data_IF_620771426808
#
_entry.id   IF_620771426808
#
_cell.length_a   1.000
_cell.length_b   1.000
_cell.length_c   1.000
_cell.angle_alpha   90.00
_cell.angle_beta   90.00
_cell.angle_gamma   90.00
#
_symmetry.space_group_name_H-M   'P 1'
#
loop_
_entity.id
_entity.type
_entity.pdbx_description
1 polymer ?
#
# COMPACT_ATOMS: atom_id res chain seq x y z
N UNK A 1 38.57 42.49 17.37
CA UNK A 1 38.05 43.55 18.55
C UNK A 1 38.69 43.52 20.26
N UNK A 2 39.55 44.68 20.59
CA UNK A 2 40.09 44.36 21.50
C UNK A 2 39.57 44.14 23.08
N UNK A 3 40.44 42.93 22.99
CA UNK A 3 39.83 42.26 24.87
C UNK A 3 40.11 43.15 25.87
N UNK A 4 39.72 44.09 26.22
CA UNK A 4 40.00 45.09 27.29
C UNK A 4 39.84 43.64 28.60
N UNK A 5 40.96 43.33 29.51
CA UNK A 5 40.61 42.06 30.15
C UNK A 5 39.23 42.53 31.29
N UNK A 6 38.50 41.87 31.62
CA UNK A 6 37.38 42.37 32.20
C UNK A 6 37.90 42.77 33.89
N UNK A 7 37.04 43.94 34.18
CA UNK A 7 37.42 44.65 35.54
C UNK A 7 37.90 43.90 36.33
N UNK A 8 38.91 44.20 37.33
CA UNK A 8 39.34 43.22 38.49
C UNK A 8 38.49 43.07 39.52
N UNK A 9 37.63 43.61 39.14
CA UNK A 9 36.28 43.34 40.63
C UNK A 9 35.33 41.72 39.81
N UNK A 10 35.52 41.69 38.39
CA UNK A 10 34.49 40.66 37.76
C UNK A 10 35.74 39.56 38.21
N UNK A 11 36.46 39.46 37.23
CA UNK A 11 38.15 38.54 37.56
C UNK A 11 38.23 37.69 39.23
N UNK A 12 37.74 38.53 39.86
CA UNK A 12 37.79 38.31 41.25
C UNK A 12 36.93 37.83 41.79
N UNK A 13 35.89 38.07 41.79
CA UNK A 13 34.33 37.40 41.96
C UNK A 13 34.49 35.40 40.96
N UNK A 14 34.89 35.99 40.04
CA UNK A 14 35.38 34.32 39.29
C UNK A 14 35.95 33.06 40.40
N UNK A 15 36.83 34.43 40.17
CA UNK A 15 37.93 32.92 41.32
C UNK A 15 37.45 32.79 42.05
N UNK A 16 36.80 33.53 43.30
CA UNK A 16 35.99 33.26 44.44
C UNK A 16 34.72 32.23 44.01
N UNK A 17 34.25 32.39 42.83
CA UNK A 17 33.17 31.42 42.19
C UNK A 17 33.51 30.12 42.24
N UNK A 18 34.92 29.83 42.08
CA UNK A 18 35.25 28.72 41.83
C UNK A 18 36.06 27.82 42.66
N UNK A 19 36.08 28.75 43.63
CA UNK A 19 36.67 28.18 45.23
C UNK A 19 35.39 27.05 46.02
N UNK A 20 35.78 25.61 46.29
CA UNK A 20 34.93 24.50 46.64
C UNK A 20 33.95 25.01 47.35
N UNK A 21 33.12 24.43 47.56
CA UNK A 21 32.32 24.96 48.78
C UNK A 21 31.16 23.88 48.87
N UNK A 22 31.02 22.99 49.99
CA UNK A 22 30.20 22.30 50.32
C UNK A 22 28.35 22.92 51.28
N UNK A 23 27.36 22.74 51.05
CA UNK A 23 26.29 23.44 51.16
C UNK A 23 26.14 23.62 52.71
N UNK A 24 26.83 22.75 53.44
CA UNK A 24 26.97 22.71 54.87
C UNK A 24 27.73 22.99 55.68
N UNK A 25 29.57 23.09 55.39
CA UNK A 25 30.61 23.14 55.87
C UNK A 25 31.17 23.70 55.71
N UNK A 26 31.48 24.91 54.48
CA UNK A 26 32.32 25.80 54.23
C UNK A 26 31.90 26.48 53.21
N UNK A 27 31.98 27.97 53.51
CA UNK A 27 31.44 28.78 52.51
C UNK A 27 32.51 29.55 51.71
N UNK A 28 32.14 29.58 50.23
CA UNK A 28 33.36 30.61 49.82
C UNK A 28 34.28 31.42 50.29
N UNK A 29 33.59 32.51 50.88
CA UNK A 29 34.39 33.32 51.43
C UNK A 29 35.06 32.53 52.74
N UNK A 30 34.53 31.30 53.46
CA UNK A 30 35.50 30.87 54.44
C UNK A 30 36.24 30.15 54.06
N UNK A 31 36.30 29.58 52.90
CA UNK A 31 37.82 28.88 51.97
C UNK A 31 38.47 30.04 51.60
N UNK A 32 38.47 31.30 51.35
CA UNK A 32 39.42 32.03 50.76
C UNK A 32 40.39 32.57 52.24
N UNK A 33 39.44 32.54 53.27
CA UNK A 33 39.54 33.41 54.86
C UNK A 33 40.52 32.73 55.48
N UNK A 34 39.89 31.10 55.40
CA UNK A 34 41.05 30.43 55.76
C UNK A 34 41.92 29.49 55.03
N UNK A 35 41.89 29.78 53.86
CA UNK A 35 43.41 29.66 53.08
C UNK A 35 44.77 30.71 53.43
N UNK A 36 43.93 31.67 53.35
CA UNK A 36 44.95 32.89 53.74
C UNK A 36 45.35 32.91 54.99
N UNK A 37 44.28 32.75 55.95
CA UNK A 37 44.44 32.72 57.31
C UNK A 37 45.89 31.63 57.56
N UNK A 38 45.71 30.51 56.97
CA UNK A 38 46.02 29.53 57.05
C UNK A 38 47.68 29.40 56.95
N UNK A 39 47.88 30.13 55.12
CA UNK A 39 48.78 30.36 54.84
C UNK A 39 50.22 31.69 55.62
N UNK A 40 48.88 32.55 56.45
CA UNK A 40 49.99 33.74 57.12
C UNK A 40 50.39 33.20 58.68
N UNK A 41 49.57 32.23 58.46
CA UNK A 41 49.77 31.53 60.14
C UNK A 41 51.27 30.54 60.01
N UNK A 42 51.03 29.88 59.12
CA UNK A 42 51.86 29.08 58.47
C UNK A 42 53.48 29.70 58.25
N UNK A 43 52.96 31.02 57.91
CA UNK A 43 54.68 31.84 57.55
C UNK A 43 54.77 32.75 59.08
N UNK A 44 53.99 33.16 59.87
CA UNK A 44 54.39 33.53 61.01
C UNK A 44 54.93 32.39 61.79
N UNK A 45 55.05 31.50 61.81
CA UNK A 45 55.37 30.21 62.56
C UNK A 45 56.40 29.49 61.76
N UNK A 46 56.77 30.13 60.92
CA UNK A 46 58.32 29.48 60.00
C UNK A 46 57.80 28.12 59.64
N UNK A 47 56.75 27.20 59.63
CA UNK A 47 56.49 26.22 60.03
C UNK A 47 56.95 25.36 58.37
N UNK A 48 57.33 26.12 57.07
CA UNK A 48 57.79 25.41 56.55
C UNK A 48 59.28 25.99 56.52
N UNK A 49 60.63 25.81 56.33
CA UNK A 49 61.52 25.97 56.16
C UNK A 49 62.37 25.41 54.97
N UNK A 50 62.76 27.06 54.58
CA UNK A 50 63.36 26.87 52.95
C UNK A 50 64.47 26.05 53.17
N UNK A 51 64.77 24.57 52.23
CA UNK A 51 66.18 23.84 52.04
C UNK A 51 66.59 23.77 50.97
N UNK A 52 67.28 22.94 50.45
CA UNK A 52 67.88 22.73 49.36
C UNK A 52 66.85 21.94 48.44
N UNK A 53 65.80 20.65 49.12
CA UNK A 53 64.63 19.82 48.61
C UNK A 53 63.49 21.27 48.23
N UNK A 54 63.32 22.10 48.57
CA UNK A 54 62.80 23.21 48.00
C UNK A 54 62.57 23.65 46.86
N UNK A 55 64.07 23.41 45.96
CA UNK A 55 64.73 23.81 44.72
C UNK A 55 64.06 22.07 43.72
N UNK A 56 64.04 20.83 44.51
CA UNK A 56 63.84 19.84 44.00
C UNK A 56 62.38 19.82 43.72
N UNK A 57 61.65 20.41 45.15
CA UNK A 57 59.93 20.11 44.90
C UNK A 57 59.18 21.24 43.61
N UNK A 58 60.05 22.41 43.57
CA UNK A 58 59.85 23.34 42.34
C UNK A 58 59.87 23.04 41.10
N UNK A 59 61.25 22.40 41.24
CA UNK A 59 61.09 21.50 40.05
C UNK A 59 60.73 20.31 39.92
N UNK A 60 60.60 19.57 40.67
CA UNK A 60 59.43 18.15 40.50
C UNK A 60 57.83 19.04 40.11
N UNK A 61 57.81 20.05 40.83
CA UNK A 61 55.87 20.49 40.28
C UNK A 61 56.04 20.97 38.94
N UNK A 62 57.03 22.02 38.23
CA UNK A 62 57.18 22.26 37.07
C UNK A 62 57.09 20.76 35.97
N UNK A 63 57.91 19.87 36.01
CA UNK A 63 58.37 18.88 35.57
C UNK A 63 56.89 18.15 35.37
N UNK A 64 56.03 17.93 36.61
CA UNK A 64 54.70 16.80 36.82
C UNK A 64 53.39 18.17 36.15
N UNK A 65 54.06 19.60 36.12
CA UNK A 65 52.53 20.16 35.45
C UNK A 65 52.44 19.88 33.41
N UNK A 66 54.20 20.29 33.38
CA UNK A 66 54.31 20.05 31.86
C UNK A 66 53.82 18.71 31.06
N UNK A 67 54.39 17.62 31.98
CA UNK A 67 53.90 16.36 32.01
C UNK A 67 52.73 15.97 31.40
N UNK A 68 51.99 17.07 32.31
CA UNK A 68 50.33 16.89 32.66
C UNK A 68 49.76 17.32 31.65
N UNK A 69 49.88 18.70 31.08
CA UNK A 69 49.30 19.20 29.68
C UNK A 69 50.12 18.60 28.53
N UNK A 70 51.31 17.55 28.32
CA UNK A 70 51.75 16.77 26.87
C UNK A 70 51.53 16.01 26.97
N UNK A 71 50.92 15.28 28.03
CA UNK A 71 50.34 13.83 28.12
C UNK A 71 48.44 14.04 28.07
N UNK A 72 48.00 14.82 28.31
CA UNK A 72 46.31 15.06 28.83
C UNK A 72 45.67 14.82 27.48
N UNK A 73 46.12 15.75 26.03
CA UNK A 73 45.46 15.32 24.63
C UNK A 73 45.66 14.36 24.04
N UNK A 74 46.94 13.44 24.42
CA UNK A 74 47.44 11.95 23.10
C UNK A 74 46.38 11.14 24.35
N UNK A 75 46.32 11.37 25.26
CA UNK A 75 45.63 10.34 26.33
C UNK A 75 44.28 10.51 26.09
N UNK A 76 43.38 12.00 26.42
CA UNK A 76 42.17 11.63 26.31
C UNK A 76 41.83 11.16 24.74
N UNK A 77 42.61 11.70 23.55
CA UNK A 77 41.89 10.91 22.37
C UNK A 77 42.31 9.34 21.91
N UNK A 78 43.31 8.79 22.64
CA UNK A 78 43.11 7.30 22.91
C UNK A 78 42.12 6.82 23.73
N UNK A 79 41.52 7.22 25.03
CA UNK A 79 40.54 6.98 25.36
C UNK A 79 38.87 7.33 25.14
N UNK A 80 39.29 8.10 23.91
CA UNK A 80 37.85 8.14 23.23
C UNK A 80 37.45 7.67 22.46
N UNK A 81 39.10 7.07 21.54
CA UNK A 81 38.72 6.26 20.29
C UNK A 81 38.57 4.69 20.62
N UNK A 82 39.28 4.33 22.10
CA UNK A 82 39.10 3.22 22.42
C UNK A 82 37.24 3.33 22.92
N UNK A 83 36.43 4.07 23.56
CA UNK A 83 35.40 4.18 23.68
C UNK A 83 34.48 4.08 22.39
N UNK A 84 35.16 5.04 21.74
CA UNK A 84 34.25 4.85 20.08
C UNK A 84 34.08 3.42 19.97
N UNK A 85 35.32 2.84 19.66
CA UNK A 85 35.93 1.42 18.98
C UNK A 85 34.28 0.10 19.88
N UNK A 86 34.68 0.39 20.96
CA UNK A 86 33.64 -0.47 22.02
C UNK A 86 32.12 -0.05 21.39
N UNK A 87 31.58 1.28 21.58
CA UNK A 87 30.61 1.81 21.33
C UNK A 87 29.86 1.07 19.57
N UNK A 88 30.97 1.40 18.74
CA UNK A 88 30.44 1.10 17.18
C UNK A 88 30.24 -0.56 17.52
N UNK A 89 31.03 -1.47 18.13
CA UNK A 89 30.61 -2.79 17.85
C UNK A 89 29.68 -3.20 18.50
N UNK A 90 29.35 -2.46 19.82
CA UNK A 90 28.11 -2.48 20.39
C UNK A 90 26.56 -2.40 19.12
N UNK A 91 27.04 -1.28 19.05
CA UNK A 91 25.62 -0.61 18.03
C UNK A 91 25.55 -1.56 17.08
N UNK A 92 26.59 -2.26 16.09
CA UNK A 92 26.51 -2.50 14.72
C UNK A 92 26.02 -4.25 15.31
N UNK A 93 26.68 -4.58 16.27
CA UNK A 93 26.38 -6.23 16.87
C UNK A 93 24.86 -6.06 16.91
N UNK A 94 24.56 -4.81 17.70
CA UNK A 94 22.73 -4.59 18.04
C UNK A 94 21.82 -4.61 16.58
N UNK A 95 22.08 -3.66 16.06
CA UNK A 95 21.72 -3.43 14.43
C UNK A 95 21.58 -5.16 13.95
N UNK A 96 22.89 -5.69 13.27
CA UNK A 96 23.22 -6.95 12.70
C UNK A 96 22.13 -7.93 13.62
N UNK A 97 22.30 -7.82 14.77
CA UNK A 97 21.42 -9.05 15.25
C UNK A 97 19.41 -8.58 15.25
N UNK A 98 19.33 -7.43 15.04
CA UNK A 98 17.90 -6.80 14.86
C UNK A 98 18.03 -7.36 13.33
N UNK A 99 18.69 -7.15 12.72
CA UNK A 99 18.41 -7.67 10.99
C UNK A 99 18.20 -8.70 10.85
N UNK A 100 19.11 -9.79 11.62
CA UNK A 100 19.58 -10.93 11.49
C UNK A 100 18.10 -12.23 11.94
N UNK A 101 17.38 -10.95 13.28
CA UNK A 101 16.07 -11.48 13.18
C UNK A 101 14.77 -11.18 12.77
N UNK A 102 14.36 -10.07 12.11
CA UNK A 102 13.35 -9.08 11.19
C UNK A 102 13.48 -10.64 9.86
N UNK A 103 15.13 -10.74 9.47
CA UNK A 103 14.74 -11.68 8.28
C UNK A 103 14.60 -12.77 8.50
N UNK A 104 14.47 -13.30 9.87
CA UNK A 104 13.87 -14.96 10.58
C UNK A 104 12.54 -14.88 10.42
N UNK A 105 11.67 -13.68 11.10
CA UNK A 105 10.54 -12.97 11.32
C UNK A 105 9.63 -13.13 10.18
N UNK A 106 10.45 -12.54 9.01
CA UNK A 106 10.04 -12.47 7.44
C UNK A 106 9.89 -13.90 6.77
N UNK A 107 11.04 -14.86 6.72
CA UNK A 107 10.97 -16.52 6.15
C UNK A 107 9.96 -16.71 7.13
N UNK A 108 9.73 -16.83 8.12
CA UNK A 108 8.65 -17.92 9.15
C UNK A 108 7.63 -17.42 8.51
N UNK A 109 7.34 -15.53 8.68
CA UNK A 109 5.89 -15.53 8.31
C UNK A 109 5.41 -16.10 6.58
N UNK A 110 6.51 -16.18 5.56
CA UNK A 110 6.05 -16.38 4.23
C UNK A 110 5.53 -18.38 4.60
N UNK A 111 6.26 -18.86 5.70
CA UNK A 111 6.09 -20.30 5.67
C UNK A 111 4.31 -20.14 6.54
N UNK A 112 3.83 -19.43 7.37
CA UNK A 112 2.58 -19.64 7.62
C UNK A 112 1.29 -19.38 6.86
N UNK A 113 1.33 -18.57 5.54
CA UNK A 113 0.57 -18.57 4.24
C UNK A 113 0.47 -19.71 3.67
N UNK A 114 2.02 -20.14 3.43
CA UNK A 114 1.63 -21.70 2.97
C UNK A 114 0.81 -22.41 2.69
N UNK A 115 -0.18 -22.63 4.47
CA UNK A 115 -1.36 -24.01 4.23
C UNK A 115 -2.51 -23.32 4.17
N UNK A 116 -2.43 -21.64 4.04
CA UNK A 116 -3.85 -21.62 3.28
C UNK A 116 -3.75 -21.45 1.83
N UNK A 117 -2.44 -21.39 1.20
CA UNK A 117 -2.61 -21.36 0.08
C UNK A 117 -2.83 -22.72 -0.66
N UNK A 118 -2.32 -23.57 -0.19
CA UNK A 118 -2.41 -25.13 -0.23
C UNK A 118 -3.41 -25.79 0.06
N UNK A 119 -4.54 -24.93 0.95
CA UNK A 119 -5.69 -25.41 1.23
C UNK A 119 -6.78 -24.73 -0.26
N UNK A 120 -6.62 -23.52 -0.02
CA UNK A 120 -7.10 -22.62 -1.90
C UNK A 120 -6.97 -23.22 -2.90
N UNK A 121 -5.51 -23.72 -3.08
CA UNK A 121 -5.12 -24.28 -4.63
C UNK A 121 -5.95 -25.65 -4.41
N UNK A 122 -6.44 -26.60 -3.68
CA UNK A 122 -7.08 -27.61 -3.58
C UNK A 122 -8.61 -27.56 -3.52
N UNK A 123 -9.28 -26.72 -2.86
CA UNK A 123 -10.63 -26.10 -2.92
C UNK A 123 -10.61 -25.18 -4.38
N UNK A 124 -9.84 -24.70 -5.33
CA UNK A 124 -10.03 -24.26 -6.47
C UNK A 124 -10.04 -25.49 -7.51
N UNK A 125 -9.21 -26.10 -7.29
CA UNK A 125 -8.98 -27.25 -8.09
C UNK A 125 -10.48 -28.27 -7.92
N UNK A 126 -10.69 -28.32 -6.69
CA UNK A 126 -12.27 -29.03 -6.73
C UNK A 126 -13.40 -28.63 -7.13
N UNK A 127 -13.82 -26.91 -7.29
CA UNK A 127 -14.45 -25.91 -7.71
C UNK A 127 -14.58 -25.82 -8.92
N UNK A 128 -13.28 -25.95 -9.91
CA UNK A 128 -13.26 -26.28 -11.43
C UNK A 128 -13.79 -27.39 -11.52
N UNK A 129 -13.34 -28.40 -10.94
CA UNK A 129 -14.10 -29.73 -11.92
C UNK A 129 -15.34 -29.95 -11.48
N UNK A 130 -15.89 -29.30 -10.30
CA UNK A 130 -17.58 -28.90 -10.41
C UNK A 130 -18.16 -28.15 -11.52
N UNK A 131 -17.18 -27.49 -11.74
CA UNK A 131 -17.91 -25.95 -12.72
C UNK A 131 -17.94 -26.75 -14.20
N UNK A 132 -16.99 -27.23 -14.45
CA UNK A 132 -16.82 -28.36 -15.78
C UNK A 132 -18.02 -29.58 -15.80
N UNK A 133 -18.11 -29.98 -15.10
CA UNK A 133 -19.03 -31.03 -15.39
C UNK A 133 -20.22 -30.35 -15.16
N UNK A 134 -20.30 -28.93 -14.61
CA UNK A 134 -22.30 -28.20 -14.58
C UNK A 134 -22.30 -27.59 -16.06
N UNK A 135 -21.35 -27.13 -16.79
CA UNK A 135 -20.57 -26.52 -18.02
C UNK A 135 -21.32 -27.56 -18.80
N UNK A 136 -20.56 -28.76 -19.19
CA UNK A 136 -20.61 -30.11 -20.02
C UNK A 136 -21.94 -30.11 -19.61
N UNK A 137 -22.70 -30.55 -18.34
CA UNK A 137 -24.24 -30.90 -18.61
C UNK A 137 -24.63 -30.11 -19.20
N UNK A 138 -24.82 -28.43 -18.80
CA UNK A 138 -25.41 -27.55 -19.58
C UNK A 138 -25.35 -27.32 -21.27
N UNK A 139 -23.89 -27.77 -21.45
CA UNK A 139 -23.81 -27.64 -23.03
C UNK A 139 -24.59 -28.32 -23.45
N UNK A 140 -24.58 -29.65 -22.75
CA UNK A 140 -25.10 -30.72 -24.03
C UNK A 140 -26.48 -30.43 -23.69
N UNK A 141 -27.09 -30.09 -22.88
CA UNK A 141 -28.42 -29.54 -23.03
C UNK A 141 -28.70 -28.16 -23.72
N UNK A 142 -28.28 -27.18 -24.17
CA UNK A 142 -27.79 -26.78 -25.15
C UNK A 142 -28.45 -26.91 -26.53
N UNK A 143 -26.86 -27.87 -26.78
CA UNK A 143 -27.18 -28.95 -27.83
C UNK A 143 -28.15 -29.25 -28.00
N UNK A 144 -28.53 -30.25 -27.67
CA UNK A 144 -29.51 -31.08 -27.77
C UNK A 144 -31.04 -30.35 -27.94
N UNK A 145 -31.19 -28.99 -26.94
CA UNK A 145 -32.31 -28.17 -27.47
C UNK A 145 -32.19 -27.46 -28.55
N UNK A 146 -31.11 -26.92 -29.38
CA UNK A 146 -30.84 -26.34 -30.15
C UNK A 146 -31.00 -27.55 -31.95
N UNK A 147 -31.02 -28.76 -31.56
CA UNK A 147 -30.99 -29.90 -32.56
C UNK A 147 -32.62 -29.84 -32.77
N UNK A 148 -33.45 -30.08 -31.56
CA UNK A 148 -34.76 -30.48 -31.47
C UNK A 148 -35.18 -29.11 -31.93
N UNK A 149 -34.98 -27.81 -31.90
CA UNK A 149 -35.44 -26.52 -32.19
C UNK A 149 -35.45 -26.43 -33.98
N UNK A 150 -34.42 -26.79 -34.05
CA UNK A 150 -34.04 -26.90 -35.63
C UNK A 150 -34.38 -28.48 -36.62
N UNK A 151 -34.96 -28.84 -35.51
CA UNK A 151 -35.99 -29.65 -36.33
C UNK A 151 -37.42 -29.28 -36.61
N UNK A 152 -37.85 -29.15 -35.54
CA UNK A 152 -38.66 -28.45 -35.16
C UNK A 152 -39.13 -27.22 -36.16
N UNK A 153 -38.44 -26.64 -36.33
CA UNK A 153 -38.47 -25.20 -37.59
C UNK A 153 -38.08 -25.47 -38.61
N UNK A 154 -37.25 -26.81 -38.90
CA UNK A 154 -38.07 -27.37 -40.27
C UNK A 154 -39.46 -28.42 -40.78
N UNK A 155 -39.84 -28.73 -39.55
CA UNK A 155 -41.50 -28.83 -39.50
C UNK A 155 -41.90 -28.00 -39.82
N UNK A 156 -42.13 -26.76 -39.37
CA UNK A 156 -42.65 -25.71 -39.47
C UNK A 156 -42.62 -25.03 -41.12
N UNK A 157 -41.86 -25.60 -41.51
CA UNK A 157 -41.35 -24.66 -42.39
C UNK A 157 -41.89 -25.66 -44.12
N UNK A 158 -41.58 -26.94 -43.67
CA UNK A 158 -42.41 -28.08 -44.33
C UNK A 158 -43.67 -27.84 -44.50
N UNK A 159 -44.55 -27.34 -43.08
CA UNK A 159 -45.93 -27.10 -43.30
C UNK A 159 -46.57 -26.17 -43.95
N UNK A 160 -45.72 -24.46 -43.39
CA UNK A 160 -45.62 -23.44 -44.48
C UNK A 160 -45.90 -23.63 -45.93
N UNK A 161 -44.68 -24.47 -46.40
CA UNK A 161 -44.86 -24.88 -47.60
C UNK A 161 -45.77 -25.86 -48.42
N UNK A 162 -46.37 -26.80 -47.68
CA UNK A 162 -47.24 -27.52 -47.87
C UNK A 162 -49.20 -26.78 -48.04
N UNK A 163 -48.87 -26.17 -47.03
CA UNK A 163 -49.99 -25.04 -47.07
C UNK A 163 -49.91 -24.06 -48.36
N UNK A 164 -49.29 -23.39 -48.26
CA UNK A 164 -48.87 -22.58 -49.41
C UNK A 164 -48.86 -23.14 -50.78
N UNK A 165 -48.77 -24.01 -50.88
CA UNK A 165 -48.84 -25.19 -52.07
C UNK A 165 -50.22 -25.66 -52.50
N UNK A 166 -50.79 -25.94 -51.19
CA UNK A 166 -52.29 -26.20 -51.22
C UNK A 166 -52.96 -25.31 -51.78
N UNK A 167 -52.78 -23.93 -50.94
CA UNK A 167 -53.62 -23.19 -51.31
C UNK A 167 -53.51 -22.30 -52.88
N UNK A 168 -52.22 -22.29 -53.32
CA UNK A 168 -51.64 -22.83 -54.71
C UNK A 168 -52.68 -23.35 -55.65
N UNK A 169 -52.46 -24.61 -55.39
CA UNK A 169 -53.55 -25.42 -55.60
C UNK A 169 -55.29 -25.36 -55.98
N UNK A 170 -55.62 -24.53 -55.08
CA UNK A 170 -57.20 -24.53 -54.54
C UNK A 170 -57.48 -22.92 -55.46
N UNK A 171 -56.43 -22.17 -55.54
CA UNK A 171 -56.59 -21.11 -56.09
C UNK A 171 -56.42 -21.23 -57.74
N UNK A 172 -55.81 -21.95 -57.86
CA UNK A 172 -55.76 -22.33 -59.45
C UNK A 172 -56.63 -23.05 -59.63
N UNK A 173 -57.39 -23.92 -59.05
CA UNK A 173 -58.46 -24.99 -59.47
C UNK A 173 -59.65 -24.17 -59.41
N UNK A 174 -60.12 -23.22 -58.03
CA UNK A 174 -61.26 -21.83 -58.13
C UNK A 174 -61.07 -21.25 -59.15
N UNK A 175 -59.98 -20.33 -59.81
CA UNK A 175 -60.19 -19.61 -60.81
C UNK A 175 -60.12 -20.23 -62.27
N UNK A 176 -59.63 -22.01 -62.52
CA UNK A 176 -60.39 -22.30 -63.80
C UNK A 176 -61.85 -22.45 -63.54
N UNK A 177 -62.12 -23.20 -62.48
CA UNK A 177 -63.75 -23.21 -62.31
C UNK A 177 -64.40 -22.00 -62.59
N UNK A 178 -64.03 -20.49 -61.98
CA UNK A 178 -64.48 -19.24 -62.42
C UNK A 178 -64.22 -18.93 -63.88
N UNK A 179 -63.00 -19.34 -64.51
CA UNK A 179 -63.04 -19.13 -65.47
C UNK A 179 -63.60 -20.18 -66.76
N UNK A 180 -64.31 -21.03 -66.20
CA UNK A 180 -64.90 -21.71 -66.93
C UNK A 180 -66.57 -21.90 -67.08
N UNK A 181 -66.89 -21.29 -65.55
CA UNK A 181 -68.45 -20.34 -65.39
C UNK A 181 -68.82 -19.39 -66.17
N UNK A 182 -67.79 -18.46 -66.57
CA UNK A 182 -67.52 -17.81 -67.35
C UNK A 182 -67.71 -17.66 -68.74
N UNK A 183 -67.41 -18.82 -69.07
CA UNK A 183 -67.47 -19.17 -70.57
C UNK A 183 -68.97 -19.89 -70.92
N UNK A 184 -69.54 -20.08 -69.44
CA UNK A 184 -71.05 -20.76 -69.99
C UNK A 184 -72.31 -19.60 -70.28
N UNK A 185 -73.08 -20.06 -71.46
CA UNK A 185 -73.77 -19.43 -71.91
C UNK A 185 -74.76 -18.88 -70.43
N UNK A 186 -75.59 -19.65 -69.91
CA UNK A 186 -76.22 -19.12 -68.97
C UNK A 186 -76.04 -18.09 -68.14
N UNK A 187 -74.65 -18.35 -67.15
CA UNK A 187 -74.41 -17.68 -66.16
C UNK A 187 -73.90 -16.15 -67.06
N UNK A 188 -73.27 -15.92 -68.60
CA UNK A 188 -73.08 -14.80 -69.23
C UNK A 188 -74.53 -13.99 -69.42
N UNK A 189 -75.86 -14.59 -69.55
CA UNK A 189 -77.35 -13.84 -69.80
C UNK A 189 -77.26 -13.17 -68.33
N UNK A 190 -77.07 -14.58 -66.99
CA UNK A 190 -77.35 -13.70 -65.47
C UNK A 190 -76.75 -12.50 -65.25
N UNK A 191 -75.09 -12.57 -65.46
CA UNK A 191 -74.36 -11.54 -65.12
C UNK A 191 -74.67 -10.16 -66.50
N UNK A 192 -75.00 -10.32 -67.64
CA UNK A 192 -75.30 -9.26 -67.99
C UNK A 192 -76.94 -8.85 -67.47
N UNK A 193 -77.93 -9.81 -67.18
CA UNK A 193 -79.24 -9.25 -66.59
C UNK A 193 -79.07 -8.65 -65.54
N UNK A 194 -78.68 -9.32 -64.37
CA UNK A 194 -77.70 -8.38 -63.62
C UNK A 194 -77.18 -7.17 -63.44
N UNK A 195 -76.22 -6.98 -64.78
CA UNK A 195 -75.60 -5.49 -64.64
C UNK A 195 -76.76 -4.69 -65.09
N UNK A 196 -77.28 -5.13 -66.21
CA UNK A 196 -78.77 -4.18 -66.52
C UNK A 196 -79.45 -4.06 -65.42
N UNK A 197 -79.96 -4.84 -64.44
CA UNK A 197 -80.68 -4.44 -63.38
C UNK A 197 -80.09 -3.35 -62.54
N UNK A 198 -78.93 -3.12 -62.19
CA UNK A 198 -77.72 -2.71 -61.74
C UNK A 198 -77.63 -1.50 -62.06
N UNK A 199 -77.20 -0.74 -63.54
CA UNK A 199 -77.47 0.45 -64.33
C UNK A 199 -78.84 0.80 -64.03
N UNK A 200 -79.80 0.07 -64.01
CA UNK A 200 -81.03 0.46 -64.40
C UNK A 200 -81.66 1.09 -62.50
N UNK A 201 -81.36 0.42 -61.60
CA UNK A 201 -81.45 1.44 -60.27
C UNK A 201 -80.49 2.55 -59.94
N UNK A 202 -78.97 1.87 -60.68
CA UNK A 202 -78.18 3.32 -60.70
C UNK A 202 -78.69 4.68 -61.14
N UNK A 203 -79.56 3.97 -62.85
CA UNK A 203 -79.90 5.50 -63.82
C UNK A 203 -81.21 5.99 -62.58
N UNK A 204 -82.24 5.12 -62.22
CA UNK A 204 -83.34 5.75 -61.02
C UNK A 204 -82.87 6.42 -59.86
N UNK A 205 -81.85 6.15 -59.44
CA UNK A 205 -81.09 6.60 -58.00
C UNK A 205 -80.75 7.91 -58.74
N UNK A 206 -79.78 7.80 -59.64
CA UNK A 206 -79.42 9.79 -60.71
C UNK A 206 -80.44 10.22 -61.49
N UNK A 207 -81.51 10.16 -61.45
CA UNK A 207 -82.61 10.82 -61.93
C UNK A 207 -82.87 12.21 -61.36
N UNK A 208 -82.15 13.12 -60.57
CA UNK A 208 -82.59 14.26 -60.46
C UNK A 208 -82.36 15.21 -61.76
#
# INVERSE_FOLDING_TARGET
MATNPPPPSERASEIIQKLPSSPNLITKTGTALLGVGAAATAISQELYVVNEETIVLIASIMVFTYIGKVIQEPYSQWAEGHIQRIKKVLNDARAEHTGAVQERIDSVGQMKDVVSVTENLFALSKETAKLEAENFVQLQKVTLASELKSVLDSWVRYEQHVKESEQADLTKTVIEKVVAALKDEKTQKDILTSAITEVEQLVKSKAI
#
